data_IF_663669597390
#
_entry.id   IF_663669597390
#
_cell.length_a   1.000
_cell.length_b   1.000
_cell.length_c   1.000
_cell.angle_alpha   90.00
_cell.angle_beta   90.00
_cell.angle_gamma   90.00
#
_symmetry.space_group_name_H-M   'P 1'
#
loop_
_entity.id
_entity.type
_entity.pdbx_description
1 polymer ?
#
# COMPACT_ATOMS: atom_id res chain seq x y z
N UNK A 1 18.67 4.49 -33.08
CA UNK A 1 18.00 3.36 -32.73
C UNK A 1 17.04 3.51 -31.24
N UNK A 2 15.50 3.43 -31.22
CA UNK A 2 14.78 3.70 -30.23
C UNK A 2 14.39 2.16 -30.12
N UNK A 3 14.91 2.11 -28.55
CA UNK A 3 14.45 0.98 -27.79
C UNK A 3 13.04 1.69 -27.10
N UNK A 4 12.31 0.52 -27.74
CA UNK A 4 10.56 0.45 -26.96
C UNK A 4 10.79 0.11 -26.01
N UNK A 5 10.81 0.76 -25.07
CA UNK A 5 10.80 -0.30 -23.24
C UNK A 5 9.20 -1.15 -23.56
N UNK A 6 9.38 -2.22 -22.92
CA UNK A 6 8.66 -2.76 -22.79
C UNK A 6 7.63 -2.22 -21.68
N UNK A 7 7.25 -1.34 -21.15
CA UNK A 7 6.41 -0.40 -20.39
C UNK A 7 5.54 -1.96 -19.53
N UNK A 8 5.40 -1.87 -18.24
CA UNK A 8 4.32 -2.65 -17.70
C UNK A 8 3.04 -2.07 -18.07
N UNK A 9 2.13 -3.08 -18.00
CA UNK A 9 0.69 -2.93 -19.08
C UNK A 9 -0.42 -3.52 -17.37
N UNK A 10 -0.99 -2.49 -16.67
CA UNK A 10 -1.62 -2.52 -15.79
C UNK A 10 -3.24 -3.16 -16.43
N UNK A 11 -3.49 -4.56 -16.41
CA UNK A 11 -4.99 -4.53 -17.07
C UNK A 11 -5.90 -4.86 -15.86
N UNK A 12 -6.75 -3.91 -15.61
CA UNK A 12 -8.16 -4.22 -14.80
C UNK A 12 -9.40 -4.56 -15.48
N UNK A 13 -9.40 -5.51 -15.03
CA UNK A 13 -10.60 -6.66 -15.62
C UNK A 13 -11.51 -6.22 -14.51
N UNK A 14 -12.58 -5.24 -15.37
CA UNK A 14 -14.16 -5.00 -14.24
C UNK A 14 -14.85 -5.80 -14.45
N UNK A 15 -14.55 -7.13 -14.00
CA UNK A 15 -15.81 -7.85 -13.36
C UNK A 15 -17.03 -7.11 -13.18
N UNK A 16 -17.83 -6.84 -13.19
CA UNK A 16 -19.17 -6.34 -12.89
C UNK A 16 -19.98 -7.90 -11.99
N UNK A 17 -20.20 -7.62 -10.53
CA UNK A 17 -20.81 -8.85 -10.14
C UNK A 17 -21.64 -9.28 -10.94
N UNK A 18 -21.87 -10.48 -11.44
CA UNK A 18 -22.75 -11.24 -12.81
C UNK A 18 -23.75 -11.59 -11.65
N UNK A 19 -24.73 -11.39 -12.06
CA UNK A 19 -25.94 -12.04 -11.51
C UNK A 19 -25.93 -13.44 -12.72
N UNK A 20 -26.23 -14.47 -11.71
CA UNK A 20 -25.85 -15.79 -12.36
C UNK A 20 -26.91 -16.08 -13.27
N UNK A 21 -26.14 -16.33 -14.55
CA UNK A 21 -27.10 -16.64 -15.86
C UNK A 21 -27.64 -15.34 -16.68
N UNK A 22 -26.64 -13.92 -16.97
CA UNK A 22 -26.62 -13.43 -17.94
C UNK A 22 -25.46 -13.75 -18.94
N UNK A 23 -25.11 -14.49 -19.45
CA UNK A 23 -24.23 -14.11 -20.93
C UNK A 23 -24.47 -12.40 -20.93
N UNK A 24 -23.16 -12.01 -21.13
CA UNK A 24 -23.31 -10.59 -21.06
C UNK A 24 -22.62 -10.51 -22.41
N UNK A 25 -23.03 -10.32 -23.73
CA UNK A 25 -22.32 -10.45 -25.34
C UNK A 25 -21.15 -9.11 -25.37
N UNK A 26 -21.31 -8.53 -24.31
CA UNK A 26 -20.15 -7.36 -24.01
C UNK A 26 -19.01 -7.20 -23.25
N UNK A 27 -17.73 -8.18 -23.87
CA UNK A 27 -16.95 -8.19 -22.63
C UNK A 27 -16.65 -6.90 -21.66
N UNK A 28 -16.26 -7.05 -20.49
CA UNK A 28 -16.39 -5.84 -19.36
C UNK A 28 -15.19 -4.71 -19.82
N UNK A 29 -15.56 -3.76 -20.47
CA UNK A 29 -14.37 -2.85 -21.16
C UNK A 29 -13.52 -2.60 -20.36
N UNK A 30 -12.46 -3.32 -21.17
CA UNK A 30 -10.56 -3.36 -20.40
C UNK A 30 -10.02 -2.14 -20.15
N UNK A 31 -10.15 -1.48 -19.13
CA UNK A 31 -9.39 -0.28 -18.72
C UNK A 31 -8.25 -0.96 -18.70
N UNK A 32 -7.33 -0.50 -19.49
CA UNK A 32 -5.49 -0.46 -19.70
C UNK A 32 -5.11 0.99 -19.34
N UNK A 33 -3.91 0.62 -18.08
CA UNK A 33 -3.36 2.42 -17.97
C UNK A 33 -2.13 1.40 -18.17
N UNK A 34 -0.76 2.50 -19.19
CA UNK A 34 0.09 2.12 -19.31
C UNK A 34 1.41 3.26 -18.88
N UNK A 35 2.24 2.95 -19.28
CA UNK A 35 3.37 3.86 -19.03
C UNK A 35 3.37 4.98 -21.00
N UNK A 36 3.87 6.13 -20.55
CA UNK A 36 3.27 7.14 -21.65
C UNK A 36 2.02 7.52 -21.68
N UNK A 37 0.81 6.68 -20.67
CA UNK A 37 -0.35 7.32 -21.21
C UNK A 37 -0.57 8.60 -19.71
N UNK A 38 -1.30 9.56 -20.40
CA UNK A 38 -1.69 10.72 -19.70
C UNK A 38 -3.16 10.43 -18.88
N UNK A 39 -2.44 10.85 -17.41
CA UNK A 39 -3.88 10.89 -16.30
C UNK A 39 -4.08 12.31 -15.78
N UNK A 40 -5.44 12.89 -15.84
CA UNK A 40 -6.03 13.86 -15.41
C UNK A 40 -5.87 13.98 -13.44
N UNK A 41 -4.98 14.92 -13.67
CA UNK A 41 -4.29 15.27 -12.12
C UNK A 41 -4.95 16.64 -11.57
N UNK A 42 -5.88 16.31 -10.71
CA UNK A 42 -6.41 17.52 -9.70
C UNK A 42 -5.84 17.62 -8.85
N UNK A 43 -5.20 18.77 -8.48
CA UNK A 43 -4.75 19.06 -6.92
C UNK A 43 -5.27 19.48 -6.19
N UNK A 44 -5.05 18.78 -4.96
CA UNK A 44 -5.33 19.09 -3.32
C UNK A 44 -5.69 20.60 -3.17
N UNK A 45 -7.32 21.05 -3.16
CA UNK A 45 -7.92 22.49 -3.34
C UNK A 45 -8.79 22.93 -4.41
N UNK A 46 -8.68 21.96 -5.38
CA UNK A 46 -9.33 22.21 -6.34
C UNK A 46 -9.33 23.19 -7.83
N UNK A 47 -7.77 22.88 -8.38
CA UNK A 47 -7.63 23.46 -9.63
C UNK A 47 -8.21 22.95 -10.88
N UNK A 48 -7.28 23.91 -12.09
CA UNK A 48 -7.22 23.48 -13.40
C UNK A 48 -6.69 21.83 -13.30
N UNK A 49 -7.27 21.19 -13.65
CA UNK A 49 -6.58 19.78 -13.99
C UNK A 49 -5.54 19.28 -15.04
N UNK A 50 -4.52 19.32 -14.57
CA UNK A 50 -3.37 19.11 -14.95
C UNK A 50 -2.77 17.64 -15.58
N UNK A 51 -2.82 17.64 -16.98
CA UNK A 51 -2.32 16.36 -18.05
C UNK A 51 -0.41 15.99 -17.29
N UNK A 52 -0.62 14.97 -16.32
CA UNK A 52 0.48 14.15 -16.18
C UNK A 52 0.84 12.80 -16.94
N UNK A 53 1.94 12.71 -17.70
CA UNK A 53 2.90 11.04 -17.87
C UNK A 53 2.97 10.48 -17.28
N UNK A 54 1.94 9.11 -17.04
CA UNK A 54 2.55 8.24 -16.31
C UNK A 54 3.63 7.39 -16.83
N UNK A 55 5.23 7.49 -15.93
CA UNK A 55 6.06 7.46 -16.33
C UNK A 55 6.76 5.88 -15.86
N UNK A 56 6.22 5.64 -14.55
CA UNK A 56 6.51 4.37 -13.77
C UNK A 56 5.17 3.81 -13.27
N UNK A 57 4.10 2.45 -13.10
CA UNK A 57 3.67 1.60 -12.22
C UNK A 57 4.56 0.83 -11.26
N UNK A 58 4.63 1.40 -9.80
CA UNK A 58 5.25 0.31 -9.06
C UNK A 58 4.81 -0.60 -8.13
N UNK A 59 3.37 -0.39 -7.85
CA UNK A 59 2.84 -1.47 -6.79
C UNK A 59 1.14 -1.48 -7.43
N UNK A 60 0.65 -2.27 -7.25
CA UNK A 60 -0.84 -2.97 -7.63
C UNK A 60 -1.57 -3.11 -6.30
N UNK A 61 -2.82 -3.10 -5.56
CA UNK A 61 -3.28 -4.12 -5.04
C UNK A 61 -4.92 -3.97 -5.68
N UNK A 62 -5.57 -4.87 -4.81
CA UNK A 62 -7.39 -5.14 -4.77
C UNK A 62 -8.04 -5.58 -3.57
N UNK A 63 -9.24 -5.43 -3.92
CA UNK A 63 -10.17 -6.21 -2.73
C UNK A 63 -10.85 -6.56 -3.09
N UNK A 64 -11.60 -7.21 -2.43
CA UNK A 64 -13.30 -8.45 -2.61
C UNK A 64 -13.79 -7.71 -3.28
N UNK A 65 -14.22 -6.28 -3.18
CA UNK A 65 -15.44 -5.76 -3.87
C UNK A 65 -14.98 -5.72 -5.53
N UNK A 66 -13.76 -5.86 -6.14
CA UNK A 66 -13.17 -5.28 -7.27
C UNK A 66 -12.63 -4.05 -7.57
N UNK A 67 -12.88 -3.63 -6.60
CA UNK A 67 -11.50 -2.10 -6.70
C UNK A 67 -10.14 -2.82 -6.58
N UNK A 68 -9.14 -1.96 -7.03
CA UNK A 68 -8.32 -2.13 -7.49
C UNK A 68 -7.51 -0.21 -6.87
N UNK A 69 -6.37 -0.17 -6.74
CA UNK A 69 -4.99 0.56 -6.75
C UNK A 69 -4.00 0.22 -7.44
N UNK A 70 -2.97 1.53 -7.90
CA UNK A 70 -2.08 1.21 -8.74
C UNK A 70 -0.94 2.56 -8.02
N UNK A 71 0.25 2.15 -7.43
CA UNK A 71 1.24 3.55 -7.29
C UNK A 71 1.84 3.39 -8.37
N UNK A 72 1.36 4.73 -8.96
CA UNK A 72 2.11 5.35 -10.54
C UNK A 72 2.50 6.54 -10.41
N UNK A 73 4.30 6.77 -10.78
CA UNK A 73 4.60 7.86 -10.61
C UNK A 73 4.52 8.58 -12.19
N UNK A 74 4.43 9.99 -11.99
CA UNK A 74 4.03 10.73 -12.75
C UNK A 74 5.03 12.28 -13.13
N UNK A 75 5.27 12.41 -14.47
CA UNK A 75 5.46 13.69 -14.46
C UNK A 75 4.66 14.77 -15.16
N UNK A 76 4.79 15.85 -14.76
CA UNK A 76 3.99 17.05 -15.64
C UNK A 76 4.93 17.55 -16.96
N UNK A 77 4.34 17.73 -18.00
CA UNK A 77 4.54 18.19 -19.51
C UNK A 77 4.94 19.36 -19.30
N UNK A 78 5.01 19.61 -18.05
CA UNK A 78 5.47 21.07 -18.49
C UNK A 78 6.89 21.34 -17.58
N UNK A 79 7.73 20.54 -17.28
CA UNK A 79 8.51 20.43 -16.22
C UNK A 79 8.87 20.51 -14.79
N UNK A 80 7.67 20.34 -13.99
CA UNK A 80 7.04 19.93 -12.76
C UNK A 80 7.49 18.75 -12.28
N UNK A 81 7.96 18.94 -10.93
CA UNK A 81 8.49 17.74 -10.30
C UNK A 81 7.01 16.72 -10.52
N UNK A 82 7.93 15.59 -10.49
CA UNK A 82 6.84 13.95 -10.92
C UNK A 82 6.57 13.92 -9.17
N UNK A 83 5.07 13.56 -9.18
CA UNK A 83 4.73 12.97 -7.85
C UNK A 83 3.99 11.85 -8.04
N UNK A 84 4.00 10.61 -7.24
CA UNK A 84 3.84 9.71 -6.87
C UNK A 84 1.94 9.49 -6.78
N UNK A 85 0.96 9.03 -7.19
CA UNK A 85 0.09 8.57 -7.03
C UNK A 85 -0.39 7.62 -6.72
N UNK A 86 -1.71 7.41 -6.09
CA UNK A 86 -2.48 5.85 -6.26
C UNK A 86 -3.56 6.18 -7.21
N UNK A 87 -3.80 5.58 -8.50
CA UNK A 87 -4.82 5.60 -9.29
C UNK A 87 -6.10 4.01 -9.11
N UNK A 88 -6.91 4.31 -9.21
CA UNK A 88 -8.14 3.10 -8.88
C UNK A 88 -9.41 3.24 -8.65
N UNK A 89 -9.62 2.50 -8.24
CA UNK A 89 -11.03 2.63 -7.55
C UNK A 89 -11.57 1.97 -6.37
N UNK A 90 -12.39 2.11 -5.60
CA UNK A 90 -12.81 1.14 -4.26
C UNK A 90 -13.71 -0.23 -4.90
N UNK A 91 -14.63 0.27 -5.67
CA UNK A 91 -15.82 -0.55 -5.86
C UNK A 91 -15.59 -1.47 -7.14
N UNK A 92 -14.59 -1.15 -8.57
CA UNK A 92 -14.21 -1.50 -9.61
C UNK A 92 -15.72 -0.56 -10.17
N UNK A 93 -15.52 0.88 -10.26
CA UNK A 93 -16.18 2.11 -10.85
C UNK A 93 -15.41 2.26 -11.63
N UNK A 94 -15.73 3.36 -12.40
CA UNK A 94 -14.67 4.51 -13.06
C UNK A 94 -13.91 4.84 -12.28
N UNK A 95 -12.07 4.80 -12.80
CA UNK A 95 -11.01 4.72 -11.79
C UNK A 95 -10.79 6.62 -11.82
N UNK A 96 -10.22 6.90 -10.93
CA UNK A 96 -9.60 8.21 -10.93
C UNK A 96 -7.89 8.09 -9.75
N UNK A 97 -7.83 9.65 -9.95
CA UNK A 97 -6.83 9.67 -8.25
C UNK A 97 -7.74 9.21 -7.18
N UNK A 98 -7.03 8.63 -6.55
CA UNK A 98 -7.22 8.06 -5.46
C UNK A 98 -6.67 8.83 -3.80
N UNK A 99 -5.09 8.81 -4.67
CA UNK A 99 -4.50 9.50 -3.65
C UNK A 99 -3.09 10.61 -4.20
N UNK A 100 -2.64 11.35 -3.63
CA UNK A 100 -1.38 12.03 -4.28
C UNK A 100 -0.38 12.90 -3.17
N UNK A 101 0.64 12.77 -3.68
CA UNK A 101 1.92 13.03 -2.45
C UNK A 101 1.41 14.21 -2.52
N UNK A 102 2.21 14.63 -1.00
CA UNK A 102 1.69 16.26 -0.82
C UNK A 102 2.46 16.54 0.43
N UNK A 103 2.07 17.88 0.68
CA UNK A 103 2.98 18.45 2.54
C UNK A 103 1.63 18.11 3.69
N UNK A 104 2.14 17.12 4.75
CA UNK A 104 1.36 17.10 5.94
C UNK A 104 2.23 17.05 7.32
N UNK A 105 1.46 17.77 7.93
CA UNK A 105 2.11 17.98 9.30
C UNK A 105 3.79 18.82 9.18
N UNK A 106 3.94 19.19 8.06
CA UNK A 106 5.23 19.88 8.17
C UNK A 106 6.14 18.95 7.20
N UNK A 107 5.77 17.79 7.43
CA UNK A 107 6.63 16.97 5.97
C UNK A 107 6.03 16.80 4.87
N UNK A 108 7.25 16.53 4.18
CA UNK A 108 6.47 16.48 2.47
C UNK A 108 6.40 14.96 2.33
N UNK A 109 5.98 14.64 1.63
CA UNK A 109 5.52 12.88 1.28
C UNK A 109 6.75 13.16 0.18
N UNK A 110 7.95 12.29 -0.14
CA UNK A 110 8.86 12.34 -1.23
C UNK A 110 8.55 11.18 -2.64
N UNK A 111 8.08 10.21 -2.08
CA UNK A 111 7.49 9.14 -3.32
C UNK A 111 6.97 8.23 -2.36
N UNK A 112 5.56 8.08 -2.90
CA UNK A 112 4.45 6.57 -2.40
C UNK A 112 5.44 5.76 -2.33
N UNK A 113 5.48 4.53 -1.46
CA UNK A 113 6.61 3.31 -1.79
C UNK A 113 5.89 1.93 -2.21
N UNK A 114 5.93 1.24 -2.38
CA UNK A 114 6.53 -0.16 -3.63
C UNK A 114 4.47 -0.64 -2.86
N UNK A 115 4.50 -0.35 -2.18
CA UNK A 115 3.18 -1.35 -1.09
C UNK A 115 2.17 -0.51 -0.92
N UNK A 116 1.05 -0.73 -1.50
CA UNK A 116 -0.54 0.06 -1.45
C UNK A 116 -1.36 -1.02 -1.38
N UNK A 117 -2.50 -0.48 -0.27
CA UNK A 117 -3.58 -1.28 -0.30
C UNK A 117 -4.77 -0.45 -0.39
N UNK A 118 -5.73 -0.73 -0.74
CA UNK A 118 -7.47 -0.19 -0.59
C UNK A 118 -8.92 -1.40 -0.05
N UNK A 119 -9.59 -0.32 -0.15
CA UNK A 119 -10.89 -0.77 0.96
C UNK A 119 -11.95 -0.51 -0.16
N UNK A 120 -13.14 -1.55 -0.44
CA UNK A 120 -14.07 -1.42 -0.88
C UNK A 120 -14.59 0.77 -1.14
N UNK A 121 -14.70 1.39 -0.22
CA UNK A 121 -14.90 2.77 0.07
C UNK A 121 -13.87 3.74 -0.87
N UNK A 122 -12.81 3.13 -0.89
CA UNK A 122 -11.52 3.70 -1.56
C UNK A 122 -10.45 4.31 -0.96
N UNK A 123 -10.60 4.18 0.09
CA UNK A 123 -9.94 4.60 1.08
C UNK A 123 -8.60 3.71 0.83
N UNK A 124 -7.24 4.29 0.84
CA UNK A 124 -6.20 3.65 0.29
C UNK A 124 -4.82 3.70 1.87
N UNK A 125 -4.24 2.78 2.07
CA UNK A 125 -2.84 2.65 2.47
C UNK A 125 -1.56 2.52 2.23
N UNK A 126 -0.67 3.15 2.25
CA UNK A 126 0.56 3.09 1.00
C UNK A 126 1.88 3.31 2.40
N UNK A 127 2.67 2.34 2.04
CA UNK A 127 3.88 2.76 2.44
C UNK A 127 4.51 4.31 1.74
N UNK A 128 5.31 4.96 2.39
CA UNK A 128 5.71 6.22 1.69
C UNK A 128 6.96 6.66 2.69
N UNK A 129 7.83 7.50 2.04
CA UNK A 129 9.22 7.94 1.76
C UNK A 129 8.81 9.37 2.39
N UNK A 130 9.24 9.87 3.09
CA UNK A 130 9.31 11.55 3.45
C UNK A 130 11.00 12.03 3.20
N UNK A 131 10.22 13.36 2.37
CA UNK A 131 11.74 14.17 2.02
C UNK A 131 11.85 15.15 3.37
N UNK A 132 13.24 15.32 3.28
CA UNK A 132 13.67 15.96 4.56
C UNK A 132 13.69 15.84 5.85
N UNK A 133 12.95 14.44 6.08
CA UNK A 133 12.64 14.04 7.42
C UNK A 133 14.52 13.51 8.03
N UNK A 134 14.94 13.56 9.28
CA UNK A 134 16.03 12.74 9.48
C UNK A 134 16.46 11.72 9.00
N UNK A 135 17.87 10.93 8.70
CA UNK A 135 18.45 10.12 8.77
C UNK A 135 17.17 8.64 9.66
N UNK A 136 17.04 7.62 8.57
CA UNK A 136 15.82 6.97 9.39
C UNK A 136 14.77 7.87 9.62
N UNK A 137 13.92 8.36 8.61
CA UNK A 137 12.28 8.74 8.54
C UNK A 137 12.11 8.25 7.39
N UNK A 138 12.13 6.99 7.02
CA UNK A 138 11.73 6.49 5.51
C UNK A 138 11.17 5.56 5.50
N UNK A 139 10.55 4.88 6.39
CA UNK A 139 9.90 3.65 6.44
C UNK A 139 8.69 3.88 7.66
N UNK A 140 7.42 4.32 7.13
CA UNK A 140 6.49 4.74 7.19
C UNK A 140 5.03 4.07 6.26
N UNK A 141 3.72 3.86 7.45
CA UNK A 141 2.75 3.59 6.21
C UNK A 141 1.98 4.77 6.91
N UNK A 142 0.82 5.28 5.99
CA UNK A 142 -0.37 5.86 5.91
C UNK A 142 -1.36 5.23 5.54
N UNK A 143 -2.47 5.97 5.99
CA UNK A 143 -3.59 6.51 4.96
C UNK A 143 -4.21 7.59 4.63
N UNK A 144 -3.93 7.61 3.43
CA UNK A 144 -3.86 9.30 2.73
C UNK A 144 -3.04 10.30 3.62
N UNK A 145 -3.88 10.48 3.91
CA UNK A 145 -2.85 12.03 4.84
C UNK A 145 -2.52 11.97 6.23
N UNK A 146 -2.90 10.52 6.86
CA UNK A 146 -2.50 10.29 8.43
C UNK A 146 -2.10 9.26 8.43
N UNK A 147 -0.45 9.74 9.11
CA UNK A 147 0.54 8.28 9.49
C UNK A 147 -0.11 7.43 10.76
N UNK A 148 0.23 6.29 10.28
CA UNK A 148 -0.32 5.42 11.39
C UNK A 148 1.06 4.61 12.04
N UNK A 149 2.15 4.79 11.79
CA UNK A 149 3.53 4.63 11.88
C UNK A 149 4.77 5.24 10.91
N UNK A 150 5.38 6.01 11.75
CA UNK A 150 6.55 6.43 11.71
C UNK A 150 7.91 6.34 11.95
N UNK A 151 9.10 6.02 11.04
CA UNK A 151 10.66 5.40 11.52
C UNK A 151 10.67 6.41 12.83
N UNK A 152 11.49 6.23 13.87
CA UNK A 152 12.18 6.97 14.77
C UNK A 152 10.87 7.71 15.96
N UNK A 153 9.43 7.35 15.40
CA UNK A 153 8.17 8.10 16.66
C UNK A 153 8.05 7.26 17.34
N UNK A 154 7.75 7.40 18.09
CA UNK A 154 7.32 6.63 19.99
C UNK A 154 5.81 5.81 19.52
N UNK A 155 6.25 4.47 19.66
CA UNK A 155 4.74 3.25 18.99
C UNK A 155 3.56 3.55 20.45
N UNK A 156 2.77 4.21 19.84
CA UNK A 156 1.17 4.42 20.65
C UNK A 156 0.81 3.34 21.65
N UNK A 157 1.23 2.40 21.34
CA UNK A 157 0.58 1.14 22.24
C UNK A 157 1.77 0.95 23.20
N UNK A 158 2.71 1.04 22.80
CA UNK A 158 3.98 -0.16 23.38
C UNK A 158 5.17 0.87 24.16
N UNK A 159 4.87 1.57 25.20
CA UNK A 159 5.90 2.81 25.95
C UNK A 159 6.57 2.79 25.89
N UNK A 160 7.87 3.49 25.78
CA UNK A 160 9.75 3.12 25.52
C UNK A 160 10.31 2.43 24.97
N UNK A 161 9.15 2.12 23.77
CA UNK A 161 9.44 1.47 22.08
C UNK A 161 9.38 2.89 20.69
N UNK A 162 9.91 2.92 20.42
CA UNK A 162 10.12 3.60 19.12
C UNK A 162 9.68 2.46 17.31
N UNK A 163 9.30 2.97 16.71
CA UNK A 163 9.04 2.22 15.27
C UNK A 163 10.49 2.17 14.34
N UNK A 164 11.15 1.17 14.18
CA UNK A 164 12.27 1.19 13.98
C UNK A 164 11.90 0.96 12.13
N UNK A 165 10.83 0.66 11.68
CA UNK A 165 10.46 0.80 10.38
C UNK A 165 8.50 0.30 10.33
N UNK A 166 8.19 0.61 9.44
CA UNK A 166 6.45 0.46 9.14
C UNK A 166 6.32 -0.25 7.34
N UNK A 167 5.56 -0.77 7.20
CA UNK A 167 5.98 -1.29 5.64
C UNK A 167 4.75 -2.22 5.78
N UNK A 168 4.87 -2.64 4.00
CA UNK A 168 3.55 -3.53 3.60
C UNK A 168 1.94 -3.20 4.22
N UNK A 169 1.73 -2.03 4.13
CA UNK A 169 0.34 -2.12 4.32
C UNK A 169 -0.54 -3.33 3.82
N UNK A 170 -1.50 -3.43 4.70
CA UNK A 170 -2.91 -4.22 3.76
C UNK A 170 -4.11 -3.56 4.44
N UNK A 171 -4.97 -3.89 3.84
CA UNK A 171 -6.49 -2.86 4.31
C UNK A 171 -8.09 -4.36 4.08
N UNK A 172 -8.38 -4.43 5.19
CA UNK A 172 -9.66 -5.07 5.40
C UNK A 172 -10.95 -4.25 4.39
N UNK A 173 -11.97 -5.53 3.97
CA UNK A 173 -12.86 -4.39 3.56
C UNK A 173 -13.50 -3.47 4.69
N UNK A 174 -13.50 -3.04 5.54
CA UNK A 174 -13.66 -2.66 6.50
C UNK A 174 -13.21 -1.28 6.44
N UNK A 175 -11.66 -1.42 5.70
CA UNK A 175 -11.06 -0.30 6.11
C UNK A 175 -9.99 -0.06 6.95
N UNK A 176 -9.87 -1.14 7.87
CA UNK A 176 -8.73 -1.49 8.77
C UNK A 176 -7.62 -2.12 8.16
N UNK A 177 -6.53 -1.20 9.05
CA UNK A 177 -5.10 -1.27 8.17
C UNK A 177 -4.52 -2.08 8.98
N UNK A 178 -3.67 -3.06 8.44
CA UNK A 178 -2.65 -3.91 8.71
C UNK A 178 -1.74 -3.60 8.02
N UNK A 179 -0.21 -3.73 9.21
CA UNK A 179 1.15 -3.82 8.10
C UNK A 179 2.17 -4.23 9.39
N UNK A 180 3.32 -4.38 8.69
CA UNK A 180 4.23 -4.82 9.03
C UNK A 180 5.30 -3.48 9.88
N UNK A 181 5.80 -3.88 10.72
CA UNK A 181 6.33 -2.84 11.74
C UNK A 181 7.41 -4.11 12.31
N UNK A 182 8.86 -2.92 12.72
CA UNK A 182 9.56 -3.45 13.70
C UNK A 182 9.55 -2.13 14.88
N UNK A 183 9.82 -2.49 16.27
CA UNK A 183 10.31 -1.70 17.56
C UNK A 183 11.18 -1.38 17.75
N UNK A 184 11.42 -0.32 18.52
CA UNK A 184 13.63 -0.55 19.09
C UNK A 184 13.42 0.33 20.57
N UNK A 185 14.12 0.53 21.34
CA UNK A 185 14.07 0.70 22.53
C UNK A 185 14.70 2.42 22.54
N UNK A 186 15.53 2.68 21.84
CA UNK A 186 15.88 3.89 21.86
C UNK A 186 14.98 5.00 20.12
N UNK A 187 15.01 5.81 20.52
CA UNK A 187 14.11 6.51 18.61
C UNK A 187 15.22 6.50 18.12
N UNK A 188 16.18 5.79 18.14
CA UNK A 188 17.87 5.93 17.06
C UNK A 188 17.19 4.44 15.70
N UNK A 189 17.58 5.62 14.85
CA UNK A 189 17.22 4.96 14.04
C UNK A 189 18.61 3.58 13.52
N UNK A 190 19.34 4.11 14.21
CA UNK A 190 21.05 2.88 13.83
C UNK A 190 20.46 1.96 15.13
N UNK A 191 19.54 1.58 15.69
CA UNK A 191 19.75 0.57 16.56
C UNK A 191 19.23 -0.60 16.10
N UNK A 192 19.03 -1.68 16.77
CA UNK A 192 18.54 -2.78 16.05
C UNK A 192 17.13 -2.96 16.32
N UNK A 193 16.83 -3.32 15.82
CA UNK A 193 15.00 -4.04 15.64
C UNK A 193 15.25 -5.10 16.81
N UNK A 194 14.59 -4.79 18.20
CA UNK A 194 14.29 -5.15 19.64
C UNK A 194 12.95 -6.15 19.30
N UNK A 195 11.77 -6.07 18.49
CA UNK A 195 10.94 -6.97 18.19
C UNK A 195 10.53 -6.53 16.85
N UNK A 196 9.49 -7.39 16.01
CA UNK A 196 8.70 -7.18 14.47
C UNK A 196 7.20 -7.64 15.13
N UNK A 197 6.69 -7.45 13.98
CA UNK A 197 5.21 -8.05 14.52
C UNK A 197 4.39 -6.99 13.17
N UNK A 198 3.20 -7.98 13.23
CA UNK A 198 2.06 -7.33 12.83
C UNK A 198 1.27 -6.85 13.36
N UNK A 199 0.85 -5.30 13.06
CA UNK A 199 0.24 -4.54 13.78
C UNK A 199 -1.17 -3.99 12.94
N UNK A 200 -2.00 -3.23 13.64
CA UNK A 200 -2.95 -2.86 13.04
C UNK A 200 -4.18 -1.60 13.79
N UNK A 201 -4.90 -1.23 12.96
CA UNK A 201 -5.47 0.13 13.41
C UNK A 201 -4.74 1.49 13.97
N UNK A 202 -5.53 3.06 13.92
CA UNK A 202 -4.11 4.06 13.92
C UNK A 202 -3.06 3.95 14.98
N UNK A 203 -3.21 3.28 15.69
CA UNK A 203 -1.99 3.44 17.18
C UNK A 203 -1.17 2.23 17.48
N UNK A 204 -1.97 1.24 16.03
CA UNK A 204 0.11 0.59 16.07
C UNK A 204 -0.25 -0.69 17.11
N UNK A 205 -1.61 -1.14 17.42
CA UNK A 205 -1.90 -1.93 18.15
C UNK A 205 -1.49 -3.75 17.43
N UNK A 206 -0.25 -4.26 18.53
CA UNK A 206 -0.06 -5.65 17.53
C UNK A 206 -0.92 -6.62 18.09
N UNK A 207 -0.78 -7.22 16.74
CA UNK A 207 -1.64 -8.68 16.98
C UNK A 207 -0.55 -9.54 16.81
N UNK A 208 0.16 -9.89 16.70
CA UNK A 208 1.67 -10.64 16.62
C UNK A 208 2.74 -9.71 16.94
N UNK A 209 3.62 -10.37 17.96
CA UNK A 209 4.59 -9.71 18.35
C UNK A 209 5.81 -11.00 18.51
N UNK A 210 6.66 -10.66 17.80
CA UNK A 210 8.10 -11.64 18.48
C UNK A 210 7.96 -11.99 19.54
N UNK A 211 8.18 -12.71 19.76
CA UNK A 211 8.23 -13.80 21.50
C UNK A 211 7.00 -13.83 22.11
N UNK A 212 5.95 -13.77 21.60
CA UNK A 212 4.40 -14.14 21.40
C UNK A 212 4.35 -15.76 21.45
N UNK A 213 3.98 -16.30 22.39
CA UNK A 213 3.10 -17.89 22.00
C UNK A 213 2.25 -18.00 21.11
N UNK A 214 1.70 -18.26 20.05
CA UNK A 214 0.82 -18.71 19.50
C UNK A 214 0.07 -20.04 19.76
N UNK A 215 -0.92 -20.18 20.09
CA UNK A 215 -1.53 -21.34 20.69
C UNK A 215 -2.13 -22.20 19.03
N UNK A 216 -1.06 -23.31 19.36
CA UNK A 216 -0.96 -24.56 18.17
C UNK A 216 0.68 -24.49 17.79
N UNK A 217 1.56 -23.41 18.24
CA UNK A 217 2.82 -23.45 17.55
C UNK A 217 3.24 -24.10 18.80
N UNK A 218 4.29 -24.59 18.43
CA UNK A 218 5.05 -25.67 19.51
C UNK A 218 6.06 -24.35 20.06
N UNK A 219 6.43 -23.94 19.61
CA UNK A 219 7.70 -22.62 19.99
C UNK A 219 6.54 -21.13 19.46
N UNK A 220 7.51 -20.26 21.04
CA UNK A 220 7.33 -18.31 20.13
C UNK A 220 7.56 -18.16 18.66
N UNK A 221 6.57 -17.08 18.37
CA UNK A 221 7.22 -16.59 17.33
C UNK A 221 8.67 -15.96 17.42
N UNK A 222 9.64 -16.45 16.51
CA UNK A 222 11.43 -16.05 16.86
C UNK A 222 11.21 -14.52 16.63
N UNK A 223 12.14 -14.20 17.24
CA UNK A 223 12.74 -12.79 17.43
C UNK A 223 13.57 -12.72 16.27
N UNK A 224 13.35 -11.58 15.30
CA UNK A 224 14.11 -11.67 14.22
C UNK A 224 15.33 -11.50 14.14
N UNK A 225 16.00 -11.67 14.84
CA UNK A 225 17.98 -11.25 14.90
C UNK A 225 18.79 -12.32 13.88
N UNK A 226 17.93 -13.43 13.42
CA UNK A 226 18.17 -14.13 12.89
C UNK A 226 17.96 -14.32 11.04
N UNK A 227 17.03 -13.64 10.78
CA UNK A 227 16.03 -13.86 9.20
C UNK A 227 16.04 -12.00 8.63
N UNK A 228 16.97 -11.85 7.56
CA UNK A 228 17.16 -10.87 7.19
C UNK A 228 15.78 -10.75 6.11
N UNK A 229 15.79 -9.49 4.89
CA UNK A 229 14.41 -9.15 4.44
C UNK A 229 13.65 -10.40 3.59
N UNK A 230 14.98 -11.58 3.37
CA UNK A 230 14.39 -12.47 2.57
C UNK A 230 13.25 -13.08 2.86
N UNK A 231 13.25 -13.55 4.37
CA UNK A 231 11.83 -13.99 4.85
C UNK A 231 10.34 -13.34 3.99
N UNK A 232 10.33 -12.31 3.72
CA UNK A 232 9.39 -11.47 3.30
C UNK A 232 9.63 -11.72 1.94
N UNK A 233 9.94 -11.99 0.94
CA UNK A 233 9.70 -12.54 -0.37
C UNK A 233 8.82 -13.90 -0.25
N UNK A 234 9.17 -14.67 0.59
CA UNK A 234 7.90 -16.30 1.45
C UNK A 234 6.50 -15.62 1.41
N UNK A 235 5.95 -14.82 1.89
CA UNK A 235 4.93 -14.19 2.33
C UNK A 235 4.25 -14.08 1.03
N UNK A 236 4.96 -12.98 0.07
CA UNK A 236 4.11 -12.91 -1.43
C UNK A 236 4.33 -14.23 -1.94
N UNK A 237 5.36 -15.03 -1.78
CA UNK A 237 4.70 -16.21 -2.36
C UNK A 237 3.75 -17.30 -2.04
N UNK A 238 3.06 -17.39 -1.02
CA UNK A 238 1.99 -18.14 -0.27
C UNK A 238 0.85 -17.33 -1.25
N UNK A 239 0.32 -18.53 -2.05
CA UNK A 239 -1.01 -18.40 -2.62
C UNK A 239 -1.84 -18.74 -1.94
N UNK A 240 -2.55 -17.90 -0.48
CA UNK A 240 -3.52 -18.01 -0.30
C UNK A 240 -4.80 -17.17 -0.26
N UNK A 241 -4.80 -16.48 -1.54
CA UNK A 241 -5.91 -16.16 -2.36
C UNK A 241 -6.15 -16.92 -3.49
N UNK A 242 -6.41 -17.95 -3.38
CA UNK A 242 -7.11 -19.00 -3.57
C UNK A 242 -8.81 -19.42 -3.25
N UNK A 243 -10.13 -19.10 -3.53
CA UNK A 243 -11.43 -19.50 -2.83
C UNK A 243 -11.62 -19.33 -2.11
N UNK A 244 -12.85 -18.15 -2.36
CA UNK A 244 -14.13 -18.09 -1.20
C UNK A 244 -15.13 -19.76 -1.68
N UNK A 245 -15.74 -20.03 -0.73
CA UNK A 245 -17.25 -20.67 -1.44
C UNK A 245 -17.10 -21.79 -1.76
N UNK A 246 -16.88 -23.51 -1.44
CA UNK A 246 -17.62 -24.20 -1.94
C UNK A 246 -18.89 -24.59 -0.54
N UNK A 247 -20.17 -24.01 -0.85
CA UNK A 247 -21.20 -24.47 -0.11
C UNK A 247 -21.34 -26.30 -0.31
N UNK A 248 -21.23 -26.51 1.03
CA UNK A 248 -22.24 -27.90 1.84
C UNK A 248 -23.62 -28.07 1.10
N UNK A 249 -23.69 -28.17 0.08
CA UNK A 249 -24.87 -29.06 0.33
C UNK A 249 -25.05 -30.61 0.73
N UNK A 250 -26.23 -30.50 1.82
CA UNK A 250 -26.60 -31.84 2.38
C UNK A 250 -27.81 -32.35 1.03
#
# INVERSE_FOLDING_TARGET
>A
MNHIAQGLVVVATLFGATTPGICQDNPPAKLVLREGEFIGYIPPGGGVGVLREVVEITSVAGNSAGGYAVVCESRAINGVRSLSHIWGTGNGNNPGVLFSEGEYAGLTQASLGRRVAIDPQGNTAADVNVLGAPFGFRDSVWSGVSPFAVEGEQAPSHSGLYWRYATAPQMTDAGEVYWLGGLTTDGSILERTTSSGLFHGIQGQALLLSGMSVPGLPYPLAALDSVGPEFFDLWERCPLHCSSSHGFRR
#
